data_IF_196666812769
#
_entry.id   IF_196666812769
#
_cell.length_a   1.000
_cell.length_b   1.000
_cell.length_c   1.000
_cell.angle_alpha   90.00
_cell.angle_beta   90.00
_cell.angle_gamma   90.00
#
_symmetry.space_group_name_H-M   'P 1'
#
loop_
_entity.id
_entity.type
_entity.pdbx_description
1 polymer ?
#
# COMPACT_ATOMS: atom_id res chain seq x y z
N UNK A 1 23.02 16.60 -15.76
CA UNK A 1 22.94 17.04 -14.30
C UNK A 1 22.43 15.32 -13.89
N UNK A 2 22.93 14.95 -13.37
CA UNK A 2 22.81 13.49 -12.85
C UNK A 2 21.69 13.76 -11.85
N UNK A 3 20.75 13.00 -12.23
CA UNK A 3 19.73 12.90 -11.25
C UNK A 3 20.07 11.32 -10.50
N UNK A 4 20.02 11.95 -9.21
CA UNK A 4 20.29 11.41 -7.56
C UNK A 4 18.82 10.20 -7.70
N UNK A 5 19.10 9.40 -7.23
CA UNK A 5 18.60 8.12 -7.06
C UNK A 5 17.27 8.63 -5.95
N UNK A 6 15.96 8.86 -5.99
CA UNK A 6 15.34 9.19 -5.19
C UNK A 6 14.64 8.18 -3.98
N UNK A 7 13.97 8.52 -2.51
CA UNK A 7 13.50 7.51 -1.67
C UNK A 7 13.01 6.25 -2.55
N UNK A 8 12.43 6.29 -3.37
CA UNK A 8 11.70 5.16 -4.27
C UNK A 8 12.54 3.82 -4.09
N UNK A 9 13.79 4.52 -4.40
CA UNK A 9 14.94 3.08 -4.49
C UNK A 9 15.51 2.73 -3.03
N UNK A 10 15.59 3.63 -2.09
CA UNK A 10 16.16 2.73 -1.08
C UNK A 10 15.18 2.25 0.24
N UNK A 11 13.99 2.63 0.23
CA UNK A 11 13.17 2.19 0.94
C UNK A 11 12.38 0.67 0.00
N UNK A 12 12.13 1.05 -1.25
CA UNK A 12 12.13 0.07 -2.29
C UNK A 12 13.55 -0.99 -2.49
N UNK A 13 15.10 -0.27 -2.01
CA UNK A 13 15.77 -1.48 -1.31
C UNK A 13 15.44 -2.03 0.05
N UNK A 14 14.67 -1.30 0.97
CA UNK A 14 14.71 -2.43 1.96
C UNK A 14 13.60 -3.36 1.84
N UNK A 15 12.30 -3.06 1.06
CA UNK A 15 11.41 -3.83 0.91
C UNK A 15 11.62 -4.86 -0.14
N UNK A 16 12.49 -4.01 -0.97
CA UNK A 16 13.28 -5.42 -2.03
C UNK A 16 14.47 -6.07 -1.24
N UNK A 17 14.88 -5.75 -0.23
CA UNK A 17 16.02 -6.25 0.66
C UNK A 17 14.59 -7.78 1.09
N UNK A 18 13.40 -7.11 1.94
CA UNK A 18 12.75 -7.97 2.70
C UNK A 18 11.96 -9.38 1.83
N UNK A 19 11.55 -8.69 0.45
CA UNK A 19 11.18 -9.26 -0.77
C UNK A 19 12.73 -10.48 -1.58
N UNK A 20 14.02 -9.63 -1.67
CA UNK A 20 15.09 -9.94 -2.07
C UNK A 20 15.93 -10.81 -1.04
N UNK A 21 15.84 -10.64 0.14
CA UNK A 21 16.62 -12.08 1.00
C UNK A 21 15.53 -13.05 1.05
N UNK A 22 14.62 -13.04 0.85
CA UNK A 22 13.20 -14.04 0.85
C UNK A 22 14.02 -14.36 -0.44
N UNK A 23 13.90 -13.92 -1.67
CA UNK A 23 14.25 -14.10 -3.25
C UNK A 23 15.62 -14.64 -3.21
N UNK A 24 16.29 -14.29 -2.33
CA UNK A 24 17.81 -14.61 -2.71
C UNK A 24 18.20 -15.87 -2.17
N UNK A 25 17.73 -16.18 -1.16
CA UNK A 25 17.76 -17.60 -0.05
C UNK A 25 16.81 -18.68 -0.81
N UNK A 26 15.47 -17.94 -1.33
CA UNK A 26 14.44 -18.95 -2.12
C UNK A 26 14.84 -19.40 -3.31
N UNK A 27 16.17 -19.08 -4.16
CA UNK A 27 16.52 -19.23 -5.74
C UNK A 27 17.57 -20.43 -5.01
N UNK A 28 18.11 -21.13 -4.45
CA UNK A 28 18.71 -21.79 -4.68
C UNK A 28 18.02 -23.38 -3.43
N UNK A 29 17.39 -23.87 -4.89
CA UNK A 29 16.61 -25.62 -4.69
C UNK A 29 15.08 -25.78 -3.95
N UNK A 30 14.41 -26.20 -4.73
CA UNK A 30 13.55 -27.49 -4.83
C UNK A 30 12.39 -27.50 -5.34
N UNK A 31 11.90 -28.00 -6.15
CA UNK A 31 11.21 -28.99 -7.21
C UNK A 31 9.71 -29.56 -6.00
N UNK A 32 8.26 -28.88 -6.56
CA UNK A 32 7.20 -29.00 -5.41
C UNK A 32 6.63 -31.25 -5.60
N UNK A 33 6.10 -31.66 -4.77
CA UNK A 33 5.34 -32.84 -4.54
C UNK A 33 3.86 -32.16 -4.53
N UNK A 34 2.90 -33.01 -4.95
CA UNK A 34 1.50 -33.15 -5.33
C UNK A 34 0.34 -32.84 -3.84
N UNK A 35 -0.59 -32.64 -4.94
CA UNK A 35 -2.20 -32.09 -4.13
C UNK A 35 -2.97 -33.29 -3.14
N UNK A 36 -3.35 -32.55 -2.39
CA UNK A 36 -5.07 -33.06 -1.67
C UNK A 36 -4.96 -33.68 -0.12
N UNK A 37 -5.23 -32.71 0.38
CA UNK A 37 -6.09 -33.22 1.93
C UNK A 37 -6.90 -32.24 2.62
N UNK A 38 -7.41 -32.67 3.67
CA UNK A 38 -8.68 -32.21 4.62
C UNK A 38 -7.96 -31.38 5.05
N UNK A 39 -7.05 -30.07 5.39
CA UNK A 39 -6.56 -28.79 5.69
C UNK A 39 -6.86 -27.58 6.71
N UNK A 40 -8.32 -27.56 5.19
CA UNK A 40 -8.61 -26.17 5.36
C UNK A 40 -9.53 -25.86 6.17
N UNK A 41 -10.25 -26.95 6.45
CA UNK A 41 -11.28 -26.40 8.05
C UNK A 41 -10.28 -26.86 9.31
N UNK A 42 -9.21 -26.38 9.67
CA UNK A 42 -8.86 -26.76 10.91
C UNK A 42 -7.59 -24.92 10.78
N UNK A 43 -7.51 -24.74 9.44
CA UNK A 43 -6.79 -23.36 9.73
C UNK A 43 -7.41 -22.17 10.30
N UNK A 44 -8.96 -21.99 10.60
CA UNK A 44 -9.12 -21.15 11.03
C UNK A 44 -9.33 -20.76 12.52
N UNK A 45 -9.42 -22.08 12.99
CA UNK A 45 -9.50 -22.19 14.89
C UNK A 45 -7.80 -22.30 15.12
N UNK A 46 -6.78 -22.85 14.20
CA UNK A 46 -5.41 -22.75 14.54
C UNK A 46 -5.11 -21.32 14.38
N UNK A 47 -5.75 -20.83 13.27
CA UNK A 47 -4.74 -18.99 13.20
C UNK A 47 -4.88 -18.26 14.64
N UNK A 48 -6.55 -18.18 14.93
CA UNK A 48 -6.71 -17.53 16.55
C UNK A 48 -6.08 -18.36 17.78
N UNK A 49 -5.99 -19.99 17.61
CA UNK A 49 -4.95 -20.82 18.90
C UNK A 49 -4.07 -19.80 18.72
N UNK A 50 -2.86 -19.83 17.20
CA UNK A 50 -1.58 -19.87 17.57
C UNK A 50 -1.35 -18.16 17.47
N UNK A 51 -2.40 -17.26 17.35
CA UNK A 51 -2.07 -15.54 18.25
C UNK A 51 -2.25 -16.07 19.41
N UNK A 52 -3.11 -16.67 20.60
CA UNK A 52 -3.21 -16.59 21.44
C UNK A 52 -1.90 -17.37 22.07
N UNK A 53 -1.51 -18.58 21.53
CA UNK A 53 -0.65 -19.67 21.88
C UNK A 53 0.66 -19.32 21.79
N UNK A 54 0.76 -18.02 20.82
CA UNK A 54 2.20 -16.86 20.67
C UNK A 54 1.99 -16.29 21.63
N UNK A 55 0.94 -15.63 21.66
CA UNK A 55 0.50 -14.91 23.37
C UNK A 55 1.79 -15.05 24.13
N UNK A 56 0.94 -16.34 24.52
CA UNK A 56 1.06 -17.35 25.83
C UNK A 56 2.77 -17.63 26.08
N UNK A 57 3.23 -17.83 24.80
CA UNK A 57 4.27 -18.21 24.51
C UNK A 57 5.60 -17.29 25.07
N UNK A 58 5.26 -15.71 24.13
CA UNK A 58 5.56 -14.65 24.45
C UNK A 58 5.50 -14.51 26.36
N UNK A 59 4.55 -13.90 26.67
CA UNK A 59 4.19 -14.21 28.56
C UNK A 59 4.98 -15.29 29.39
N UNK A 60 4.93 -15.94 29.07
CA UNK A 60 5.84 -17.62 29.52
C UNK A 60 7.33 -17.31 29.15
N UNK A 61 7.81 -16.92 28.19
CA UNK A 61 9.20 -16.21 27.87
C UNK A 61 9.70 -15.19 28.93
N UNK A 62 8.53 -14.60 29.07
CA UNK A 62 8.98 -12.96 29.71
C UNK A 62 8.80 -13.59 31.51
N UNK A 63 7.93 -14.74 31.77
CA UNK A 63 7.82 -15.15 33.54
C UNK A 63 9.20 -16.05 33.37
N UNK A 64 9.96 -16.56 32.51
CA UNK A 64 11.03 -17.91 32.83
C UNK A 64 12.93 -17.19 32.71
N UNK A 65 12.85 -16.23 32.81
CA UNK A 65 13.80 -15.26 32.63
C UNK A 65 15.15 -15.90 31.32
N UNK A 66 14.56 -17.15 30.69
CA UNK A 66 15.69 -17.28 29.65
C UNK A 66 15.71 -16.69 28.44
N UNK A 67 16.63 -15.62 28.78
CA UNK A 67 16.52 -14.67 27.33
C UNK A 67 17.67 -15.42 26.66
N UNK A 68 17.12 -16.05 25.89
CA UNK A 68 17.96 -16.92 24.25
C UNK A 68 17.07 -16.01 23.56
N UNK A 69 17.60 -14.51 23.18
CA UNK A 69 17.10 -14.06 21.93
C UNK A 69 16.93 -14.28 20.52
N UNK A 70 16.20 -15.23 20.57
CA UNK A 70 16.34 -15.65 18.40
C UNK A 70 16.62 -15.01 18.07
N UNK A 71 17.27 -14.94 17.48
CA UNK A 71 18.56 -13.92 16.30
C UNK A 71 17.11 -13.70 15.01
N UNK A 72 17.56 -12.58 14.42
CA UNK A 72 16.55 -12.61 12.94
C UNK A 72 16.95 -13.84 11.92
N UNK A 73 18.50 -13.96 12.46
CA UNK A 73 19.05 -15.33 11.64
C UNK A 73 18.42 -16.58 11.87
N UNK A 74 18.03 -16.86 13.01
CA UNK A 74 17.57 -18.36 13.49
C UNK A 74 16.05 -18.13 13.05
N UNK A 75 15.64 -17.09 12.90
CA UNK A 75 14.23 -16.93 12.40
C UNK A 75 14.02 -17.23 11.21
N UNK A 76 14.51 -16.74 10.35
CA UNK A 76 14.81 -17.04 8.73
C UNK A 76 15.08 -18.44 8.62
N UNK A 77 16.08 -18.97 9.53
CA UNK A 77 16.16 -20.48 8.95
C UNK A 77 14.90 -21.37 9.28
N UNK A 78 14.21 -20.74 10.65
CA UNK A 78 12.84 -21.60 10.66
C UNK A 78 11.84 -21.10 9.71
N UNK A 79 11.84 -20.04 9.49
CA UNK A 79 10.90 -20.06 8.07
C UNK A 79 11.52 -20.73 7.27
N UNK A 80 12.91 -20.74 6.24
CA UNK A 80 13.36 -21.20 5.58
C UNK A 80 13.25 -22.89 5.66
N UNK A 81 13.08 -23.33 6.84
CA UNK A 81 13.12 -24.74 7.48
C UNK A 81 11.55 -25.36 6.88
N UNK A 82 10.47 -24.21 7.44
CA UNK A 82 9.28 -24.63 7.17
C UNK A 82 8.88 -24.90 5.73
N UNK A 83 9.29 -23.70 4.85
CA UNK A 83 9.25 -23.68 3.30
C UNK A 83 9.53 -25.42 2.88
N UNK A 84 10.58 -25.50 3.24
CA UNK A 84 11.43 -26.88 2.66
C UNK A 84 10.80 -27.92 3.14
N UNK A 85 9.95 -28.27 4.05
CA UNK A 85 8.83 -28.87 5.05
C UNK A 85 7.44 -28.90 4.16
N UNK A 86 7.19 -27.98 3.16
CA UNK A 86 5.93 -27.34 2.67
C UNK A 86 4.80 -27.26 3.33
N UNK A 87 5.24 -26.25 4.16
CA UNK A 87 4.73 -25.82 4.96
C UNK A 87 4.65 -24.21 4.63
N UNK A 88 3.34 -23.34 4.90
CA UNK A 88 2.69 -22.41 4.02
C UNK A 88 3.36 -21.31 5.51
N UNK A 89 4.46 -20.66 4.83
CA UNK A 89 4.48 -19.19 5.63
C UNK A 89 4.06 -18.05 5.60
N UNK A 90 3.33 -16.66 6.36
CA UNK A 90 2.81 -16.07 5.98
C UNK A 90 3.42 -14.46 5.71
N UNK A 91 3.20 -13.53 4.71
CA UNK A 91 4.08 -12.55 5.01
C UNK A 91 4.11 -11.25 6.53
N UNK A 92 3.06 -11.69 7.22
CA UNK A 92 3.19 -11.65 8.85
C UNK A 92 4.41 -12.17 9.57
N UNK A 93 4.61 -13.54 9.16
CA UNK A 93 5.41 -14.35 9.96
C UNK A 93 7.05 -14.05 9.67
N UNK A 94 7.52 -13.66 8.25
CA UNK A 94 8.43 -12.89 7.64
C UNK A 94 8.71 -10.91 8.23
N UNK A 95 7.40 -10.75 8.34
CA UNK A 95 7.47 -9.71 9.20
C UNK A 95 7.78 -9.30 10.58
N UNK A 96 6.95 -10.00 11.31
CA UNK A 96 7.50 -9.95 12.66
C UNK A 96 8.71 -10.40 12.90
N UNK A 97 9.35 -11.51 12.34
CA UNK A 97 10.67 -12.21 12.17
C UNK A 97 11.80 -10.94 11.88
N UNK A 98 11.66 -10.09 11.36
CA UNK A 98 12.32 -8.66 11.03
C UNK A 98 12.24 -7.67 11.75
N UNK A 99 11.32 -7.38 12.55
CA UNK A 99 10.80 -6.17 13.23
C UNK A 99 11.82 -6.09 14.62
N UNK A 100 12.63 -7.19 14.89
CA UNK A 100 14.04 -7.08 15.81
C UNK A 100 15.08 -6.02 15.01
N UNK A 101 15.31 -6.50 14.13
CA UNK A 101 16.03 -5.94 13.11
C UNK A 101 15.76 -4.29 12.40
N UNK A 102 14.33 -4.63 11.77
CA UNK A 102 13.75 -2.89 11.49
C UNK A 102 13.77 -2.13 13.17
N UNK A 103 13.71 -2.47 13.77
CA UNK A 103 14.07 -1.26 15.02
C UNK A 103 14.94 -1.21 15.39
N UNK A 104 16.30 -2.35 15.43
CA UNK A 104 17.76 -1.74 15.56
C UNK A 104 17.98 -0.64 13.64
N UNK A 105 17.75 -0.86 13.19
CA UNK A 105 17.66 0.34 11.86
C UNK A 105 17.42 1.29 12.14
N UNK A 106 16.12 1.56 12.59
CA UNK A 106 14.91 2.52 12.83
C UNK A 106 16.12 3.99 12.65
N UNK A 107 17.07 4.15 13.59
CA UNK A 107 17.52 5.76 13.68
C UNK A 107 18.32 5.67 12.41
N UNK A 108 18.95 4.74 11.63
CA UNK A 108 19.40 5.12 10.43
C UNK A 108 18.61 4.92 9.13
N UNK A 109 17.25 4.74 9.57
CA UNK A 109 16.27 4.84 8.26
C UNK A 109 15.99 6.56 8.92
N UNK A 110 16.31 7.04 9.74
CA UNK A 110 15.40 8.06 10.40
C UNK A 110 16.54 9.38 9.69
N UNK A 111 17.93 9.07 9.69
CA UNK A 111 18.96 9.62 9.64
C UNK A 111 18.93 9.99 7.43
N UNK A 112 18.83 8.68 6.98
CA UNK A 112 18.43 8.94 5.41
C UNK A 112 17.51 9.35 5.08
N UNK A 113 16.49 9.26 5.71
CA UNK A 113 15.32 9.94 5.37
C UNK A 113 15.31 11.37 5.87
N UNK A 114 16.03 11.85 6.49
CA UNK A 114 16.18 13.81 6.38
C UNK A 114 16.59 13.95 6.07
N UNK A 115 17.92 13.22 5.27
CA UNK A 115 18.47 13.60 4.16
C UNK A 115 18.00 13.68 2.81
N UNK A 116 17.22 13.42 2.60
CA UNK A 116 16.85 13.15 1.45
C UNK A 116 15.69 13.94 1.37
N UNK A 117 14.79 14.26 2.09
CA UNK A 117 14.05 14.75 2.34
C UNK A 117 14.29 16.64 2.25
N UNK A 118 14.93 17.03 2.90
CA UNK A 118 15.97 18.20 3.02
C UNK A 118 15.84 18.83 1.88
N UNK A 119 16.44 17.73 0.66
CA UNK A 119 16.48 18.58 -0.75
C UNK A 119 15.39 18.24 -1.21
N UNK A 120 14.18 18.07 -1.07
CA UNK A 120 13.26 17.58 -1.74
C UNK A 120 12.17 18.59 -1.23
N UNK A 121 11.97 19.04 0.08
CA UNK A 121 11.28 20.17 0.62
C UNK A 121 11.85 21.36 0.49
N UNK A 122 12.99 21.35 0.15
CA UNK A 122 13.47 22.68 -0.49
C UNK A 122 13.49 22.84 -2.15
N UNK A 123 13.28 22.25 -2.77
CA UNK A 123 12.71 21.92 -4.18
C UNK A 123 11.17 22.13 -3.90
N UNK A 124 10.36 21.84 -3.36
CA UNK A 124 8.73 21.74 -3.58
C UNK A 124 8.72 23.35 -3.07
N UNK A 125 8.74 23.58 -2.06
CA UNK A 125 8.55 25.16 -1.45
C UNK A 125 9.30 25.97 -2.51
N UNK A 126 10.51 25.66 -2.90
CA UNK A 126 10.76 26.83 -3.42
C UNK A 126 10.04 26.95 -4.75
N UNK A 127 9.52 25.71 -5.93
CA UNK A 127 8.67 25.67 -7.05
C UNK A 127 7.17 26.51 -6.69
N UNK A 128 6.59 25.85 -5.43
CA UNK A 128 5.46 26.71 -5.13
C UNK A 128 5.59 28.13 -4.56
N UNK A 129 6.79 28.51 -3.70
CA UNK A 129 6.94 30.06 -3.68
C UNK A 129 7.01 30.45 -5.08
N UNK A 130 7.96 30.42 -5.72
CA UNK A 130 7.94 30.78 -7.57
C UNK A 130 7.11 30.79 -8.06
N UNK A 131 5.25 29.92 -8.02
CA UNK A 131 4.61 29.66 -8.84
C UNK A 131 3.52 30.63 -8.45
N UNK A 132 3.43 30.51 -7.18
CA UNK A 132 2.24 31.63 -6.26
C UNK A 132 2.80 32.75 -5.58
N UNK A 133 4.15 32.96 -6.03
CA UNK A 133 4.80 34.36 -5.11
C UNK A 133 4.92 34.58 -4.03
N UNK A 134 4.75 33.16 -3.41
CA UNK A 134 4.97 33.29 -1.60
C UNK A 134 5.89 33.98 -1.21
N UNK A 135 5.57 34.56 0.37
CA UNK A 135 6.27 35.22 0.83
C UNK A 135 7.46 34.64 1.15
N UNK A 136 8.59 35.46 1.00
CA UNK A 136 9.81 34.70 2.00
C UNK A 136 8.86 34.20 3.56
N UNK A 137 8.29 34.62 4.10
CA UNK A 137 7.80 34.14 5.53
C UNK A 137 7.11 32.88 5.51
N UNK A 138 6.08 32.96 4.20
CA UNK A 138 5.67 31.31 3.78
C UNK A 138 6.17 30.73 2.95
N UNK A 139 7.25 30.73 2.37
CA UNK A 139 7.90 29.85 2.02
C UNK A 139 8.54 29.42 3.54
N UNK A 140 8.95 29.42 4.19
CA UNK A 140 9.31 29.38 5.54
C UNK A 140 8.11 28.15 6.11
N UNK A 141 7.61 28.97 5.81
CA UNK A 141 6.07 28.13 7.06
C UNK A 141 5.84 26.95 6.25
N UNK A 142 5.79 27.09 4.62
CA UNK A 142 5.92 25.75 3.88
C UNK A 142 6.54 24.94 4.31
N UNK A 143 8.36 24.89 4.35
CA UNK A 143 9.09 24.27 4.34
C UNK A 143 9.41 23.35 6.12
N UNK A 144 8.86 24.32 7.64
CA UNK A 144 8.39 23.89 8.60
C UNK A 144 7.23 23.28 8.47
N UNK A 145 6.17 23.59 7.42
CA UNK A 145 5.42 22.53 7.54
C UNK A 145 5.04 21.04 6.66
N UNK A 146 5.96 21.03 5.63
CA UNK A 146 6.92 19.73 5.33
C UNK A 146 7.45 19.24 5.94
N UNK A 147 8.61 19.55 7.25
CA UNK A 147 9.32 18.85 8.11
C UNK A 147 8.63 17.98 9.37
N UNK A 148 7.57 18.81 9.64
CA UNK A 148 6.79 18.28 11.14
C UNK A 148 5.60 17.12 10.36
N UNK A 149 5.06 17.32 9.13
CA UNK A 149 4.64 16.50 8.29
C UNK A 149 5.38 15.21 8.30
N UNK A 150 6.02 15.02 7.84
CA UNK A 150 7.09 14.04 7.43
C UNK A 150 7.97 13.52 8.83
N UNK A 151 7.57 14.32 9.92
CA UNK A 151 8.16 13.80 11.26
C UNK A 151 6.67 13.22 11.96
N UNK A 152 5.68 13.56 11.86
CA UNK A 152 4.37 12.76 11.96
C UNK A 152 4.50 11.26 11.13
N UNK A 153 4.42 11.45 10.21
CA UNK A 153 4.47 10.25 8.91
C UNK A 153 5.37 9.29 9.69
N UNK A 154 7.11 9.46 9.63
CA UNK A 154 8.02 8.82 10.57
C UNK A 154 7.83 8.37 12.06
N UNK A 155 6.81 8.87 12.92
CA UNK A 155 5.87 8.54 14.20
C UNK A 155 5.55 6.91 13.68
N UNK A 156 4.60 7.42 12.78
CA UNK A 156 3.51 6.62 12.51
C UNK A 156 3.93 5.14 11.98
N UNK A 157 5.09 5.27 11.24
CA UNK A 157 6.00 3.89 10.63
C UNK A 157 6.71 3.26 11.71
N UNK A 158 7.31 4.29 12.53
CA UNK A 158 7.68 3.43 13.89
C UNK A 158 6.66 3.40 14.99
N UNK A 159 5.62 3.65 15.21
CA UNK A 159 4.47 3.06 15.47
C UNK A 159 3.87 1.36 15.32
N UNK A 160 4.13 1.11 13.61
CA UNK A 160 4.04 0.01 13.16
C UNK A 160 5.04 -0.64 13.64
N UNK A 161 6.38 -0.83 13.26
CA UNK A 161 7.66 -1.25 13.77
C UNK A 161 7.66 -2.13 14.97
N UNK A 162 7.15 -0.81 16.10
CA UNK A 162 7.48 -0.95 17.66
C UNK A 162 6.35 -1.71 18.09
N UNK A 163 5.25 -1.41 17.28
CA UNK A 163 3.99 -2.38 18.21
C UNK A 163 4.45 -3.62 18.01
N UNK A 164 3.56 -3.99 19.09
CA UNK A 164 3.32 -5.94 19.32
C UNK A 164 2.03 -6.02 18.78
N UNK A 165 1.49 -5.20 18.04
CA UNK A 165 -0.05 -5.99 17.38
C UNK A 165 -0.25 -5.48 15.79
N UNK A 166 0.85 -4.70 15.22
CA UNK A 166 0.37 -4.67 14.03
C UNK A 166 0.97 -5.53 12.75
N UNK A 167 0.83 -5.58 11.61
CA UNK A 167 1.12 -6.86 10.74
C UNK A 167 1.47 -6.45 9.69
N UNK A 168 2.15 -7.24 8.12
CA UNK A 168 2.70 -6.59 7.32
C UNK A 168 1.44 -5.75 6.20
N UNK A 169 0.64 -5.56 6.28
CA UNK A 169 -0.38 -4.54 5.37
C UNK A 169 -0.39 -3.60 6.34
N UNK A 170 0.06 -3.11 7.24
CA UNK A 170 0.13 -2.13 8.36
C UNK A 170 1.35 -1.39 7.92
N UNK A 171 2.43 -2.06 7.76
CA UNK A 171 3.65 -1.16 7.19
C UNK A 171 3.76 -1.19 5.98
N UNK A 172 2.80 -1.94 4.75
CA UNK A 172 3.07 -1.47 3.64
C UNK A 172 2.34 -0.17 3.42
N UNK A 173 1.04 0.02 4.57
CA UNK A 173 0.26 1.42 4.25
C UNK A 173 1.23 2.60 4.71
N UNK A 174 2.09 2.58 6.07
CA UNK A 174 2.77 3.10 6.42
C UNK A 174 4.05 3.37 6.00
N UNK A 175 4.54 2.54 4.99
CA UNK A 175 5.72 2.98 4.14
C UNK A 175 5.18 3.43 2.74
N UNK A 176 4.10 4.50 2.66
CA UNK A 176 3.77 5.04 1.70
C UNK A 176 4.50 6.33 1.63
N UNK A 177 5.12 6.96 2.51
CA UNK A 177 5.82 7.80 2.64
C UNK A 177 5.32 9.29 1.54
N UNK A 178 5.87 9.13 0.78
CA UNK A 178 5.83 10.40 0.03
C UNK A 178 4.66 10.63 -0.77
N UNK A 179 3.48 9.92 -0.80
CA UNK A 179 2.26 10.08 -0.83
C UNK A 179 1.90 10.73 0.41
N UNK A 180 2.52 10.26 1.49
CA UNK A 180 1.60 11.21 2.57
C UNK A 180 1.90 12.29 3.42
N UNK A 181 3.77 12.72 2.83
CA UNK A 181 4.08 13.91 3.01
C UNK A 181 3.70 14.93 3.00
N UNK A 182 2.77 15.17 1.22
CA UNK A 182 1.81 15.59 0.58
C UNK A 182 0.45 15.76 1.22
N UNK A 183 -0.41 14.91 1.59
CA UNK A 183 -1.39 14.69 2.34
C UNK A 183 -1.70 16.30 3.52
N UNK A 184 -2.67 17.19 2.49
CA UNK A 184 -2.76 18.73 3.40
C UNK A 184 -2.21 19.69 2.61
N UNK A 185 -1.38 19.33 2.29
CA UNK A 185 -1.09 20.71 1.21
C UNK A 185 -1.27 21.48 0.64
N UNK A 186 -2.72 21.01 0.12
CA UNK A 186 -3.59 21.72 -0.22
C UNK A 186 -3.99 22.74 0.42
N UNK A 187 -4.67 22.36 1.24
CA UNK A 187 -5.08 22.95 2.72
C UNK A 187 -4.33 24.17 2.96
N UNK A 188 -3.43 23.71 2.97
CA UNK A 188 -2.10 24.68 3.95
C UNK A 188 -1.53 25.78 2.77
N UNK A 189 -1.40 25.99 1.57
CA UNK A 189 -1.58 26.68 0.06
C UNK A 189 -2.92 27.42 0.34
N UNK A 190 -4.00 26.73 0.45
CA UNK A 190 -4.90 27.82 0.69
C UNK A 190 -5.39 28.55 1.61
N UNK A 191 -4.63 28.33 2.69
CA UNK A 191 -4.69 28.86 4.06
C UNK A 191 -3.58 30.79 3.73
N UNK A 192 -2.75 30.70 3.02
CA UNK A 192 -1.28 31.20 2.83
C UNK A 192 -2.17 32.50 1.52
N UNK A 193 -2.97 31.77 0.24
CA UNK A 193 -3.01 32.31 -1.11
C UNK A 193 -3.92 33.07 -1.07
N UNK A 194 -4.44 34.68 -1.34
CA UNK A 194 -5.68 35.26 -1.46
C UNK A 194 -5.65 35.93 -3.05
N UNK A 195 -7.15 36.06 -3.03
CA UNK A 195 -7.27 36.45 -4.92
C UNK A 195 -7.15 35.74 -5.39
N UNK A 196 -6.30 36.33 -6.74
CA UNK A 196 -6.40 35.40 -8.00
C UNK A 196 -4.89 34.24 -8.00
N UNK A 197 -4.38 34.32 -7.32
CA UNK A 197 -2.90 33.21 -6.72
C UNK A 197 -4.12 32.28 -6.12
N UNK A 198 -4.79 32.41 -5.21
CA UNK A 198 -5.44 31.13 -4.73
C UNK A 198 -6.59 30.51 -5.69
N UNK A 199 -7.42 31.44 -6.65
CA UNK A 199 -8.57 31.35 -7.66
C UNK A 199 -7.37 30.44 -8.86
N UNK A 200 -6.15 30.96 -8.92
CA UNK A 200 -4.71 30.01 -9.75
C UNK A 200 -4.58 28.65 -9.05
N UNK A 201 -4.32 28.31 -8.10
CA UNK A 201 -3.82 27.28 -7.26
C UNK A 201 -4.98 26.16 -7.37
N UNK A 202 -6.48 27.15 -6.92
CA UNK A 202 -7.60 25.77 -7.09
C UNK A 202 -7.67 25.66 -8.07
N UNK A 203 -8.01 25.80 -9.29
CA UNK A 203 -8.10 25.50 -10.71
C UNK A 203 -7.18 24.72 -11.31
N UNK A 204 -5.58 24.72 -10.84
CA UNK A 204 -4.67 23.83 -11.35
C UNK A 204 -4.58 22.89 -10.65
N UNK A 205 -5.18 22.89 -9.32
CA UNK A 205 -5.09 21.63 -8.60
C UNK A 205 -6.71 20.68 -8.79
N UNK A 206 -7.80 21.34 -9.25
CA UNK A 206 -8.62 20.85 -10.12
C UNK A 206 -8.60 20.07 -10.65
N UNK A 207 -7.92 20.87 -11.87
CA UNK A 207 -7.08 20.05 -13.57
C UNK A 207 -6.28 19.29 -13.03
N UNK A 208 -5.09 18.83 -12.02
CA UNK A 208 -4.44 17.77 -11.87
C UNK A 208 -5.27 16.82 -11.06
N UNK A 209 -6.52 17.39 -10.53
CA UNK A 209 -7.29 15.62 -9.97
C UNK A 209 -8.02 15.36 -10.58
N UNK A 210 -8.70 15.92 -11.29
CA UNK A 210 -8.95 15.63 -12.53
C UNK A 210 -8.70 14.40 -14.09
N UNK A 211 -7.23 14.98 -14.27
CA UNK A 211 -6.75 14.05 -14.81
C UNK A 211 -6.06 13.42 -14.33
N UNK A 212 -5.78 13.01 -13.22
CA UNK A 212 -4.93 12.18 -12.50
C UNK A 212 -6.86 11.12 -12.40
N UNK A 213 -7.72 11.36 -11.64
CA UNK A 213 -9.51 10.33 -11.65
C UNK A 213 -9.08 9.88 -13.35
N UNK A 214 -8.87 10.65 -14.14
CA UNK A 214 -9.08 10.06 -15.56
C UNK A 214 -8.46 8.86 -16.08
N UNK A 215 -7.10 9.59 -15.60
CA UNK A 215 -5.85 8.64 -16.14
C UNK A 215 -6.14 7.50 -15.13
N UNK A 216 -6.67 6.88 -13.99
CA UNK A 216 -6.59 6.38 -12.96
C UNK A 216 -8.19 5.10 -13.62
N UNK A 217 -9.28 5.89 -13.79
CA UNK A 217 -10.45 5.53 -14.31
C UNK A 217 -10.05 4.25 -15.54
N UNK A 218 -9.51 5.53 -16.42
CA UNK A 218 -9.40 4.56 -17.33
C UNK A 218 -8.49 3.57 -17.69
N UNK A 219 -7.23 3.39 -16.71
CA UNK A 219 -6.55 2.55 -16.66
C UNK A 219 -7.31 1.13 -15.96
N UNK A 220 -8.21 1.22 -14.89
CA UNK A 220 -9.42 0.15 -14.35
C UNK A 220 -10.13 0.04 -15.62
N UNK A 221 -10.85 1.19 -16.24
CA UNK A 221 -11.59 0.26 -17.35
C UNK A 221 -11.28 -0.62 -18.48
N UNK A 222 -10.01 -0.20 -18.65
CA UNK A 222 -9.61 -1.18 -19.89
C UNK A 222 -9.32 -2.35 -19.68
N UNK A 223 -8.57 -2.40 -17.77
CA UNK A 223 -8.63 -4.22 -17.51
C UNK A 223 -10.09 -4.58 -16.95
N UNK A 224 -11.03 -4.03 -16.40
CA UNK A 224 -12.44 -4.33 -16.28
C UNK A 224 -12.95 -5.44 -18.10
N UNK A 225 -12.91 -3.89 -19.08
CA UNK A 225 -13.74 -4.45 -19.96
C UNK A 225 -12.42 -5.37 -20.35
N UNK A 226 -11.29 -5.18 -20.78
CA UNK A 226 -10.62 -7.34 -21.44
C UNK A 226 -10.75 -8.12 -20.61
N UNK A 227 -11.84 -8.10 -19.41
CA UNK A 227 -12.10 -9.35 -18.71
C UNK A 227 -13.82 -9.69 -19.28
N UNK A 228 -14.36 -8.28 -19.70
CA UNK A 228 -15.75 -8.90 -19.61
C UNK A 228 -16.47 -8.62 -20.98
N UNK A 229 -15.62 -8.26 -21.54
CA UNK A 229 -16.16 -7.05 -22.70
C UNK A 229 -17.49 -6.42 -22.49
N UNK A 230 -17.04 -5.06 -22.01
CA UNK A 230 -17.94 -3.82 -22.02
C UNK A 230 -18.34 -3.56 -23.53
N UNK A 231 -19.87 -2.93 -23.05
CA UNK A 231 -20.60 -2.17 -24.55
C UNK A 231 -20.49 -0.96 -24.60
N UNK A 232 -20.36 0.00 -25.50
CA UNK A 232 -20.18 1.49 -25.25
C UNK A 232 -21.00 2.18 -24.33
N UNK A 233 -22.39 1.76 -24.20
CA UNK A 233 -22.73 2.29 -23.00
C UNK A 233 -22.80 1.59 -21.79
N UNK A 234 -22.34 0.59 -21.64
CA UNK A 234 -21.49 0.12 -20.30
C UNK A 234 -20.08 0.61 -20.27
N UNK A 235 -19.60 1.23 -20.77
CA UNK A 235 -18.11 1.50 -20.87
C UNK A 235 -18.38 2.55 -20.24
N UNK A 236 -19.02 3.82 -20.45
CA UNK A 236 -19.30 5.40 -20.03
C UNK A 236 -19.77 5.17 -18.76
N UNK A 237 -20.74 4.34 -18.44
CA UNK A 237 -21.20 3.68 -17.20
C UNK A 237 -20.21 3.46 -15.94
N UNK A 238 -19.56 2.37 -16.53
CA UNK A 238 -18.19 2.17 -15.74
C UNK A 238 -17.34 2.85 -15.26
N UNK A 239 -16.87 3.55 -16.17
CA UNK A 239 -15.87 5.02 -16.20
C UNK A 239 -16.25 5.63 -14.92
N UNK A 240 -18.05 6.05 -15.34
CA UNK A 240 -18.31 6.63 -13.98
C UNK A 240 -18.02 6.15 -12.30
N UNK A 241 -18.22 4.93 -12.71
CA UNK A 241 -18.25 3.96 -11.39
C UNK A 241 -16.35 3.97 -11.32
N UNK A 242 -15.28 3.89 -11.67
CA UNK A 242 -13.87 3.56 -11.55
C UNK A 242 -13.55 5.38 -11.41
N UNK A 243 -14.03 6.31 -12.00
CA UNK A 243 -14.16 7.71 -11.46
C UNK A 243 -13.55 7.94 -9.68
N UNK A 244 -15.38 7.69 -9.71
CA UNK A 244 -15.63 7.77 -7.83
C UNK A 244 -15.08 7.07 -7.15
N UNK A 245 -14.49 5.58 -7.39
CA UNK A 245 -13.69 4.62 -7.02
C UNK A 245 -12.12 5.02 -6.94
N UNK A 246 -11.90 6.47 -7.72
CA UNK A 246 -10.33 6.54 -7.58
C UNK A 246 -10.52 7.45 -6.04
N UNK A 247 -8.92 7.31 -5.04
CA UNK A 247 -8.80 8.09 -4.31
C UNK A 247 -8.76 9.54 -4.11
N UNK A 248 -8.12 9.78 -5.32
CA UNK A 248 -8.20 11.55 -5.82
C UNK A 248 -9.72 12.07 -5.91
N UNK A 249 -10.39 11.69 -6.28
CA UNK A 249 -12.40 11.74 -6.28
C UNK A 249 -12.93 12.72 -5.07
N UNK A 250 -13.11 13.41 -5.29
CA UNK A 250 -14.24 14.41 -4.83
C UNK A 250 -15.56 14.76 -4.98
N UNK A 251 -16.39 14.79 -4.19
CA UNK A 251 -17.78 14.93 -4.33
C UNK A 251 -18.01 16.22 -4.98
N UNK A 252 -18.79 16.24 -6.31
CA UNK A 252 -19.01 17.19 -6.98
C UNK A 252 -18.36 17.82 -8.13
N UNK A 253 -16.82 16.73 -8.14
CA UNK A 253 -16.73 16.25 -9.73
C UNK A 253 -17.16 15.42 -10.10
N UNK A 254 -17.85 16.15 -11.91
CA UNK A 254 -18.22 15.48 -12.63
C UNK A 254 -17.32 15.11 -14.13
N UNK A 255 -17.58 13.77 -14.19
CA UNK A 255 -17.04 13.35 -15.71
C UNK A 255 -18.36 12.53 -16.10
N UNK A 256 -18.16 12.44 -17.63
CA UNK A 256 -18.87 12.05 -18.50
C UNK A 256 -19.51 10.49 -18.20
N UNK A 257 -20.30 9.98 -18.48
CA UNK A 257 -20.69 8.83 -17.80
C UNK A 257 -21.15 8.86 -16.19
N UNK A 258 -21.45 9.62 -15.58
CA UNK A 258 -21.70 9.47 -13.95
C UNK A 258 -23.53 9.41 -13.83
N UNK A 259 -24.18 10.08 -14.88
CA UNK A 259 -25.43 9.50 -14.18
C UNK A 259 -26.16 10.64 -13.57
N UNK A 260 -25.32 11.76 -13.19
CA UNK A 260 -25.84 12.45 -12.10
C UNK A 260 -25.59 12.53 -10.66
N UNK A 261 -24.78 11.23 -10.66
CA UNK A 261 -24.07 10.49 -9.40
C UNK A 261 -22.88 11.63 -8.75
N UNK A 262 -22.89 11.82 -7.75
CA UNK A 262 -21.76 12.67 -7.21
C UNK A 262 -20.75 11.94 -6.05
N UNK A 263 -21.09 10.97 -5.38
CA UNK A 263 -20.73 10.86 -4.45
C UNK A 263 -19.49 9.84 -4.29
N UNK A 264 -18.64 9.36 -3.53
CA UNK A 264 -17.43 8.61 -3.60
C UNK A 264 -17.57 7.36 -3.59
N UNK A 265 -17.10 6.60 -4.02
CA UNK A 265 -17.60 4.77 -4.26
C UNK A 265 -16.41 4.44 -3.55
N UNK A 266 -16.02 3.17 -2.38
CA UNK A 266 -15.15 2.83 -1.57
C UNK A 266 -15.50 0.99 -1.68
N UNK A 267 -15.13 0.54 -1.28
CA UNK A 267 -14.91 -0.86 -0.88
C UNK A 267 -16.13 -1.67 -1.57
N UNK A 268 -17.12 -1.91 -0.95
CA UNK A 268 -18.42 -2.62 -0.94
C UNK A 268 -19.32 -1.99 -2.04
N UNK A 269 -19.48 -0.96 -1.77
CA UNK A 269 -20.02 0.16 -2.78
C UNK A 269 -19.77 0.11 -3.78
N UNK A 270 -18.35 0.54 -4.40
CA UNK A 270 -18.07 0.61 -5.32
C UNK A 270 -18.01 -1.14 -6.14
N UNK A 271 -17.66 -2.06 -5.57
CA UNK A 271 -17.87 -3.55 -6.31
C UNK A 271 -19.64 -3.65 -6.51
N UNK A 272 -20.33 -3.34 -5.38
CA UNK A 272 -22.14 -3.36 -6.05
C UNK A 272 -22.24 -2.57 -6.80
N UNK A 273 -21.57 -1.32 -7.66
CA UNK A 273 -21.92 -0.89 -7.99
C UNK A 273 -21.12 -1.13 -9.64
N UNK A 274 -19.83 -1.90 -9.83
CA UNK A 274 -19.30 -2.50 -10.56
C UNK A 274 -20.27 -3.88 -10.93
N UNK A 275 -20.60 -4.61 -9.91
CA UNK A 275 -21.59 -5.44 -10.47
C UNK A 275 -23.01 -5.27 -11.33
N UNK A 276 -23.78 -3.90 -10.81
CA UNK A 276 -24.97 -3.09 -11.19
C UNK A 276 -24.59 -3.36 -12.65
N UNK A 277 -23.40 -2.43 -13.30
CA UNK A 277 -23.41 -2.18 -14.82
C UNK A 277 -23.43 -3.95 -15.39
N UNK A 278 -22.96 -4.56 -15.21
CA UNK A 278 -22.66 -5.85 -15.41
C UNK A 278 -24.14 -6.58 -16.00
N UNK A 279 -23.90 -7.40 -16.98
CA UNK A 279 -24.96 -8.21 -17.27
C UNK A 279 -24.71 -9.79 -16.91
N UNK A 280 -26.01 -10.17 -16.77
CA UNK A 280 -25.54 -12.16 -16.19
C UNK A 280 -24.61 -12.91 -16.83
N UNK A 281 -24.02 -12.54 -17.86
CA UNK A 281 -22.87 -13.38 -18.76
C UNK A 281 -21.48 -12.85 -18.55
N UNK A 282 -21.86 -11.10 -18.39
CA UNK A 282 -20.44 -10.94 -17.84
C UNK A 282 -20.40 -10.47 -16.40
N UNK A 283 -20.96 -10.22 -15.43
CA UNK A 283 -20.99 -10.95 -13.86
C UNK A 283 -20.25 -12.16 -13.76
N UNK A 284 -20.40 -13.24 -14.43
CA UNK A 284 -20.32 -14.63 -14.09
C UNK A 284 -18.15 -14.55 -14.90
N UNK A 285 -18.13 -13.70 -16.11
CA UNK A 285 -16.86 -13.77 -16.68
C UNK A 285 -16.21 -12.69 -15.34
N UNK A 286 -16.64 -11.95 -15.07
CA UNK A 286 -15.84 -11.11 -13.54
C UNK A 286 -16.02 -11.83 -12.82
N UNK A 287 -16.57 -12.56 -12.20
CA UNK A 287 -16.40 -13.52 -10.94
C UNK A 287 -15.27 -14.51 -11.35
N UNK A 288 -15.08 -15.40 -12.69
CA UNK A 288 -14.35 -16.13 -13.23
C UNK A 288 -12.65 -15.22 -12.92
N UNK A 289 -12.72 -14.33 -13.18
CA UNK A 289 -11.28 -13.29 -13.44
C UNK A 289 -11.00 -13.13 -12.05
N UNK A 290 -11.85 -12.65 -11.00
CA UNK A 290 -11.38 -12.59 -9.49
C UNK A 290 -10.78 -13.31 -8.90
N UNK A 291 -11.52 -14.90 -9.70
CA UNK A 291 -10.96 -15.80 -8.80
C UNK A 291 -10.00 -16.41 -9.30
N UNK A 292 -9.98 -16.47 -11.00
CA UNK A 292 -8.14 -16.62 -11.35
C UNK A 292 -7.08 -15.80 -10.64
N UNK A 293 -7.51 -14.81 -10.88
CA UNK A 293 -6.55 -13.61 -10.47
C UNK A 293 -6.07 -14.25 -8.75
N UNK A 294 -7.05 -14.50 -8.05
CA UNK A 294 -6.69 -14.41 -6.77
C UNK A 294 -6.17 -15.79 -6.65
N UNK A 295 -6.47 -17.37 -7.53
CA UNK A 295 -5.66 -18.37 -7.36
C UNK A 295 -4.20 -18.27 -8.53
N UNK A 296 -4.04 -17.13 -9.51
CA UNK A 296 -2.70 -16.64 -9.52
C UNK A 296 -2.30 -16.43 -8.35
N UNK A 297 -2.33 -15.17 -8.00
CA UNK A 297 -1.69 -14.64 -6.57
C UNK A 297 -1.10 -15.86 -5.49
N UNK A 298 -2.64 -16.47 -5.42
CA UNK A 298 -2.32 -17.70 -4.36
C UNK A 298 -1.14 -19.10 -4.91
N UNK A 299 -0.85 -19.21 -6.37
CA UNK A 299 -0.26 -20.23 -6.50
C UNK A 299 1.54 -19.03 -6.88
N UNK A 300 1.26 -18.27 -7.02
CA UNK A 300 2.59 -17.27 -7.25
C UNK A 300 3.42 -17.24 -5.47
N UNK A 301 2.53 -17.06 -4.89
CA UNK A 301 2.95 -16.91 -3.06
C UNK A 301 3.54 -18.34 -2.81
N UNK A 302 2.74 -19.73 -3.13
CA UNK A 302 3.03 -20.79 -3.06
C UNK A 302 4.11 -21.28 -3.85
N UNK A 303 4.41 -20.78 -4.92
CA UNK A 303 5.29 -21.07 -5.32
C UNK A 303 6.68 -20.37 -4.62
N UNK A 304 6.97 -19.37 -4.13
CA UNK A 304 7.85 -19.07 -2.69
C UNK A 304 7.29 -19.66 -1.52
N UNK A 305 6.68 -20.25 -1.34
CA UNK A 305 6.19 -20.78 0.10
C UNK A 305 5.59 -20.37 1.36
N UNK A 306 4.99 -19.41 0.33
CA UNK A 306 4.01 -18.15 1.25
C UNK A 306 2.78 -18.62 0.48
N UNK A 307 1.66 -18.30 2.21
CA UNK A 307 0.43 -17.79 1.97
C UNK A 307 -0.14 -16.16 1.84
N UNK A 308 -1.37 -16.36 0.65
CA UNK A 308 -2.01 -15.26 0.50
C UNK A 308 -2.37 -14.46 1.47
N UNK A 309 -2.35 -13.12 2.11
CA UNK A 309 -2.64 -12.68 3.09
C UNK A 309 -4.29 -12.25 2.64
N UNK A 310 -5.30 -11.93 3.76
CA UNK A 310 -6.51 -12.15 4.05
C UNK A 310 -7.00 -11.02 3.19
N UNK A 311 -6.22 -9.52 3.50
CA UNK A 311 -6.19 -8.47 2.82
C UNK A 311 -5.63 -8.28 1.59
N UNK A 312 -5.26 -9.21 0.41
CA UNK A 312 -4.05 -8.96 -0.29
C UNK A 312 -4.77 -8.30 -1.67
N UNK A 313 -5.95 -7.90 -1.55
CA UNK A 313 -6.50 -6.63 -2.20
C UNK A 313 -6.28 -5.82 -2.18
N UNK A 314 -5.42 -5.19 -0.89
CA UNK A 314 -4.98 -4.30 -0.70
C UNK A 314 -3.50 -3.69 -0.76
N UNK A 315 -2.98 -5.30 -1.11
CA UNK A 315 -1.18 -4.94 -1.52
C UNK A 315 -0.96 -4.99 -3.64
N UNK A 316 -2.56 -5.25 -4.14
CA UNK A 316 -2.48 -5.33 -5.58
C UNK A 316 -3.30 -3.97 -5.28
N UNK A 317 -1.69 -2.71 -5.51
CA UNK A 317 -1.69 -0.84 -6.00
C UNK A 317 -2.38 -1.28 -7.21
N UNK A 318 -3.06 -2.26 -8.14
CA UNK A 318 -3.74 -2.54 -8.62
C UNK A 318 -5.08 -2.50 -8.97
N UNK A 319 -5.82 -2.23 -7.11
CA UNK A 319 -6.89 -2.25 -7.29
C UNK A 319 -7.69 -1.45 -7.71
N UNK A 320 -9.09 -2.45 -8.61
CA UNK A 320 -10.28 -1.48 -9.03
C UNK A 320 -10.31 -0.01 -8.26
#
# INVERSE_FOLDING_TARGET
MTKSPGMRQYLGLAIGLLVGVAGALLFQQSLPPEEGSMQEQLEEVEAELRVVSQRNAVLEAEGTGRRGRRSVRDGMRTIAEKIRDGEDVSLDDIFWTMKPWMRDMAPLFDRMRALDQDNNFDALAGDLSRRYDLSPRDERALKDWLVRKSEENAREFNEVIFSDTSGFVDFVRASRFDEQDLVGIDEFMESRLEGEELAQFKAERLGERISHVQAEANRRLHRIDGAVDLDNDQLDEMFGVMARGSKRFEPGMEFDGMGGETGRLEGADREAAIRAVLRPDQLRRYEAYQQERKEDAEREMRRMGLSLPKDWQLLDDEGF
#
